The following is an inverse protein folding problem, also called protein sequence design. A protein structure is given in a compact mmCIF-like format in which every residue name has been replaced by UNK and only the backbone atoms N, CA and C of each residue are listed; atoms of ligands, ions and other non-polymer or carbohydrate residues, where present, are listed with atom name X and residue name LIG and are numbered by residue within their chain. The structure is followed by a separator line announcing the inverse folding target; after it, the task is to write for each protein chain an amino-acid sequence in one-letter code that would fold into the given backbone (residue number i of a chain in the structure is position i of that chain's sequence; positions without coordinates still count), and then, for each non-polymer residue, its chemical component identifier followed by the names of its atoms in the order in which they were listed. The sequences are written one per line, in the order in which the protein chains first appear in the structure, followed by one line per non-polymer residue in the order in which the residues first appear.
data_IF_907683149168
#
_entry.id   IF_907683149168
#
_cell.length_a   1.000
_cell.length_b   1.000
_cell.length_c   1.000
_cell.angle_alpha   90.00
_cell.angle_beta   90.00
_cell.angle_gamma   90.00
#
_symmetry.space_group_name_H-M   'P 1'
#
loop_
_entity.id
_entity.type
_entity.pdbx_description
1 polymer ?
#
# COMPACT_ATOMS: atom_id res chain seq x y z
N UNK A 1 -12.37 16.82 -4.44
CA UNK A 1 -11.61 16.54 -3.17
C UNK A 1 -13.12 15.52 -2.33
N UNK A 2 -12.14 14.44 -1.12
CA UNK A 2 -13.74 14.35 -0.73
C UNK A 2 -14.64 14.31 -0.15
N UNK A 3 -16.17 13.54 -0.21
CA UNK A 3 -17.02 14.03 0.94
C UNK A 3 -16.76 14.14 1.94
N UNK A 4 -17.20 14.78 3.05
CA UNK A 4 -16.87 14.76 4.61
C UNK A 4 -17.07 14.01 5.09
N UNK A 5 -16.84 13.46 6.42
CA UNK A 5 -16.75 12.13 7.05
C UNK A 5 -16.76 12.76 8.33
N UNK A 6 -18.21 12.45 9.27
CA UNK A 6 -18.24 13.20 10.66
C UNK A 6 -17.55 11.71 11.55
N UNK A 7 -16.73 12.42 12.80
CA UNK A 7 -16.87 11.22 14.12
C UNK A 7 -17.87 10.07 14.05
N UNK A 8 -19.05 10.41 14.16
CA UNK A 8 -20.03 9.19 13.91
C UNK A 8 -20.12 8.24 12.67
N UNK A 9 -19.76 8.84 11.63
CA UNK A 9 -20.07 8.05 10.38
C UNK A 9 -18.37 7.04 10.38
N UNK A 10 -17.37 7.37 11.08
CA UNK A 10 -16.05 7.20 10.65
C UNK A 10 -16.01 5.94 12.05
N UNK A 11 -17.02 5.90 13.42
CA UNK A 11 -16.95 5.17 14.27
C UNK A 11 -18.01 3.97 13.98
N UNK A 12 -18.74 4.08 12.98
CA UNK A 12 -19.54 3.30 12.59
C UNK A 12 -19.25 2.56 11.59
N UNK A 13 -18.37 2.63 10.79
CA UNK A 13 -17.65 1.96 9.76
C UNK A 13 -16.80 1.21 10.30
N UNK A 14 -15.99 1.80 11.56
CA UNK A 14 -14.88 0.75 12.33
C UNK A 14 -15.48 -0.19 13.14
N UNK A 15 -17.03 0.01 13.65
CA UNK A 15 -17.53 -0.46 14.49
C UNK A 15 -18.20 -2.27 13.11
N UNK A 16 -18.38 -1.78 12.13
CA UNK A 16 -18.63 -2.53 11.00
C UNK A 16 -17.56 -3.26 10.61
N UNK A 17 -16.69 -3.05 10.34
CA UNK A 17 -15.20 -3.79 10.02
C UNK A 17 -14.47 -4.49 11.68
N UNK A 18 -15.41 -4.09 12.64
CA UNK A 18 -14.46 -5.46 13.46
C UNK A 18 -15.39 -6.09 13.92
N UNK A 19 -16.86 -6.29 13.22
CA UNK A 19 -17.87 -7.11 13.55
C UNK A 19 -17.98 -8.15 12.38
N UNK A 20 -17.85 -7.64 11.08
CA UNK A 20 -18.12 -7.88 9.84
C UNK A 20 -16.61 -8.78 9.22
N UNK A 21 -15.76 -8.40 9.67
CA UNK A 21 -14.39 -8.77 9.23
C UNK A 21 -14.03 -8.39 7.82
N UNK A 22 -13.15 -8.92 7.02
CA UNK A 22 -12.72 -8.77 5.61
C UNK A 22 -13.61 -8.42 4.55
N UNK A 23 -15.08 -8.93 4.81
CA UNK A 23 -16.20 -8.76 3.97
C UNK A 23 -16.52 -7.45 4.33
N UNK A 24 -16.98 -6.98 5.50
CA UNK A 24 -17.13 -5.30 6.26
C UNK A 24 -16.08 -4.34 5.54
N UNK A 25 -14.87 -4.92 5.86
CA UNK A 25 -14.09 -3.86 5.57
C UNK A 25 -13.75 -3.75 4.02
N UNK A 26 -14.18 -4.67 2.96
CA UNK A 26 -14.14 -4.48 1.45
C UNK A 26 -15.10 -3.33 0.90
N UNK A 27 -16.31 -3.72 1.85
CA UNK A 27 -17.70 -2.50 1.62
C UNK A 27 -17.25 -0.85 2.51
N UNK A 28 -16.27 -0.90 3.51
CA UNK A 28 -15.95 0.14 4.29
C UNK A 28 -14.83 0.72 2.75
N UNK A 29 -13.93 0.36 2.31
CA UNK A 29 -13.06 0.67 1.61
C UNK A 29 -14.10 1.58 0.18
N UNK A 30 -14.70 0.34 -0.44
CA UNK A 30 -15.89 0.84 -1.76
C UNK A 30 -16.75 2.02 -1.01
N UNK A 31 -17.24 2.01 -0.09
CA UNK A 31 -17.92 3.74 0.23
C UNK A 31 -17.13 4.63 0.36
N UNK A 32 -15.79 4.45 0.50
CA UNK A 32 -15.07 5.45 1.21
C UNK A 32 -14.30 5.76 -0.16
N UNK A 33 -13.90 4.98 -1.11
CA UNK A 33 -13.83 5.39 -2.26
C UNK A 33 -14.87 5.84 -3.66
N UNK A 34 -16.12 5.55 -2.89
CA UNK A 34 -17.31 6.24 -3.48
C UNK A 34 -17.15 7.82 -2.97
N UNK A 35 -16.99 7.97 -1.81
CA UNK A 35 -16.56 9.33 -0.62
C UNK A 35 -15.84 10.35 -1.64
N UNK A 36 -14.59 9.59 -2.63
CA UNK A 36 -13.66 10.15 -3.00
C UNK A 36 -12.56 10.05 -2.09
N UNK A 37 -11.96 9.15 -1.92
CA UNK A 37 -10.71 9.02 -0.32
C UNK A 37 -10.09 7.56 -1.47
N UNK A 38 -9.32 8.16 -1.58
CA UNK A 38 -8.87 7.53 -3.14
C UNK A 38 -7.75 6.45 -2.25
N UNK A 39 -6.97 6.30 -1.36
CA UNK A 39 -6.29 5.66 -0.18
C UNK A 39 -7.58 4.27 -0.59
N UNK A 40 -8.63 4.68 -0.20
CA UNK A 40 -9.90 3.18 -0.09
C UNK A 40 -9.73 2.33 -1.62
N UNK A 41 -9.04 2.67 -2.56
CA UNK A 41 -9.41 2.23 -4.32
C UNK A 41 -8.05 1.43 -3.86
N UNK A 42 -7.17 1.68 -3.36
CA UNK A 42 -5.90 0.96 -3.66
C UNK A 42 -6.09 -0.37 -2.42
N UNK A 43 -6.57 0.30 -1.25
CA UNK A 43 -6.72 -0.67 0.01
C UNK A 43 -7.82 -2.03 -0.51
N UNK A 44 -8.90 -1.15 -0.92
CA UNK A 44 -10.00 -2.50 -2.12
C UNK A 44 -9.14 -3.07 -2.66
N UNK A 45 -8.66 -3.17 -3.68
CA UNK A 45 -7.99 -4.06 -4.94
C UNK A 45 -7.05 -5.12 -3.67
N UNK A 46 -6.53 -4.49 -2.47
CA UNK A 46 -5.29 -5.51 -1.77
C UNK A 46 -6.73 -6.38 -1.00
N UNK A 47 -7.89 -5.93 -0.36
CA UNK A 47 -8.71 -6.38 0.15
C UNK A 47 -9.49 -7.60 -0.63
N UNK A 48 -9.80 -7.17 -2.24
CA UNK A 48 -10.56 -8.08 -3.07
C UNK A 48 -9.78 -9.38 -3.22
N UNK A 49 -8.32 -8.70 -3.72
CA UNK A 49 -6.69 -9.54 -4.44
C UNK A 49 -7.50 -9.99 -5.64
N UNK A 50 -7.91 -8.83 -6.50
CA UNK A 50 -8.65 -8.58 -8.13
C UNK A 50 -7.71 -8.07 -9.12
N UNK A 51 -7.34 -6.77 -7.97
CA UNK A 51 -6.68 -6.16 -9.02
C UNK A 51 -5.23 -6.09 -8.89
N UNK A 52 -4.79 -5.91 -10.39
CA UNK A 52 -2.95 -6.30 -10.53
C UNK A 52 -2.17 -5.82 -9.40
N UNK A 53 -2.38 -4.50 -8.97
CA UNK A 53 -1.67 -4.09 -8.20
C UNK A 53 -1.58 -4.60 -6.72
N UNK A 54 -3.01 -4.51 -6.16
CA UNK A 54 -3.31 -5.28 -5.38
C UNK A 54 -2.68 -7.05 -4.87
N UNK A 55 -2.81 -7.90 -5.89
CA UNK A 55 -2.21 -9.00 -6.18
C UNK A 55 -0.68 -9.15 -6.15
N UNK A 56 -0.25 -8.26 -6.62
CA UNK A 56 1.20 -7.83 -6.24
C UNK A 56 1.50 -7.64 -5.23
N UNK A 57 0.67 -6.75 -4.19
CA UNK A 57 0.98 -6.46 -2.85
C UNK A 57 1.21 -7.51 -1.47
N UNK A 58 -0.31 -8.36 -2.40
CA UNK A 58 -0.11 -9.71 -1.50
C UNK A 58 0.70 -10.82 -1.48
N UNK A 59 0.95 -10.75 -3.12
CA UNK A 59 2.32 -11.53 -3.60
C UNK A 59 3.52 -11.43 -2.40
N UNK A 60 3.56 -9.74 -2.72
CA UNK A 60 5.19 -9.71 -1.77
C UNK A 60 4.75 -9.88 -0.36
N UNK A 61 3.91 -9.47 0.08
CA UNK A 61 3.68 -9.65 1.61
C UNK A 61 3.86 -11.25 1.77
N UNK A 62 3.43 -12.15 1.36
CA UNK A 62 3.60 -13.59 1.49
C UNK A 62 5.16 -13.86 1.53
N UNK A 63 5.68 -13.69 -0.10
CA UNK A 63 7.23 -13.44 -0.50
C UNK A 63 8.05 -13.11 1.12
N UNK A 64 7.62 -11.96 1.54
CA UNK A 64 8.83 -11.00 2.27
C UNK A 64 8.61 -11.87 3.63
N UNK A 65 7.10 -11.95 4.30
CA UNK A 65 7.25 -12.93 4.94
C UNK A 65 7.75 -14.54 5.18
N UNK A 66 7.52 -15.01 3.95
CA UNK A 66 8.45 -16.33 3.73
C UNK A 66 9.70 -16.51 4.20
N UNK A 67 10.79 -15.44 3.17
CA UNK A 67 11.80 -14.82 3.66
C UNK A 67 12.30 -14.43 4.96
N UNK A 68 11.27 -13.88 5.47
CA UNK A 68 11.52 -13.75 7.47
C UNK A 68 11.76 -12.03 7.26
N UNK A 69 11.36 -11.49 6.12
CA UNK A 69 12.02 -9.40 5.71
C UNK A 69 10.99 -9.17 7.66
N UNK A 70 12.34 -8.28 8.14
CA UNK A 70 12.10 -7.73 9.10
C UNK A 70 11.09 -8.43 10.64
N UNK A 71 11.58 -9.66 10.16
CA UNK A 71 11.27 -10.43 11.42
C UNK A 71 12.35 -11.59 11.80
N UNK A 72 11.88 -12.55 12.55
CA UNK A 72 13.49 -13.49 13.04
C UNK A 72 12.58 -15.00 12.93
N UNK A 73 11.43 -14.77 12.07
CA UNK A 73 10.88 -16.37 11.65
C UNK A 73 10.28 -16.21 10.37
N UNK A 74 11.06 -17.30 9.09
CA UNK A 74 10.29 -16.95 7.92
C UNK A 74 8.75 -17.64 8.55
N UNK A 75 7.96 -17.29 7.87
CA UNK A 75 6.09 -17.75 8.13
C UNK A 75 5.18 -17.43 6.65
N UNK A 76 5.00 -19.01 6.49
CA UNK A 76 4.23 -19.06 5.38
C UNK A 76 2.89 -18.56 5.98
N UNK A 77 2.16 -17.60 5.29
CA UNK A 77 0.99 -17.00 5.92
C UNK A 77 -0.65 -17.43 5.95
N UNK A 78 -1.57 -18.00 6.84
CA UNK A 78 -2.41 -18.68 5.93
C UNK A 78 -3.53 -17.79 5.58
N UNK A 79 -4.67 -18.26 5.27
CA UNK A 79 -5.44 -17.05 4.60
C UNK A 79 -6.27 -16.41 5.59
N UNK A 80 -6.66 -16.92 7.25
CA UNK A 80 -6.75 -16.06 8.27
C UNK A 80 -5.69 -15.47 8.69
N UNK A 81 -4.64 -15.36 8.71
CA UNK A 81 -3.50 -14.49 8.72
C UNK A 81 -3.43 -13.02 7.93
N UNK A 82 -3.73 -13.60 6.84
CA UNK A 82 -3.83 -12.61 5.60
C UNK A 82 -5.21 -11.79 5.83
N UNK A 83 -6.67 -12.31 6.12
CA UNK A 83 -7.61 -11.48 6.50
C UNK A 83 -7.82 -11.04 7.82
N UNK A 84 -6.62 -11.34 8.71
CA UNK A 84 -6.85 -10.62 10.06
C UNK A 84 -5.82 -9.24 9.88
N UNK A 85 -5.01 -9.29 9.26
CA UNK A 85 -3.56 -8.31 8.53
C UNK A 85 -4.90 -7.63 7.49
N UNK A 86 -5.55 -7.50 6.70
CA UNK A 86 -6.21 -6.46 5.95
C UNK A 86 -7.55 -6.06 6.97
N UNK A 87 -8.34 -6.36 7.91
CA UNK A 87 -9.05 -6.34 8.77
C UNK A 87 -8.01 -5.10 10.24
N UNK A 88 -6.55 -5.63 10.67
CA UNK A 88 -5.94 -4.24 11.10
C UNK A 88 -5.46 -3.40 10.14
N UNK A 89 -5.25 -3.55 8.89
CA UNK A 89 -4.91 -2.51 8.29
C UNK A 89 -6.30 -1.31 7.75
N UNK A 90 -7.77 -2.03 7.98
CA UNK A 90 -8.70 -1.04 7.57
C UNK A 90 -9.21 -0.66 8.60
N UNK A 91 -9.13 -1.20 9.90
CA UNK A 91 -8.84 -0.30 11.05
C UNK A 91 -7.84 0.70 11.55
N UNK A 92 -6.82 0.69 10.95
CA UNK A 92 -5.79 1.88 11.24
C UNK A 92 -5.70 2.84 10.91
N UNK A 93 -6.75 2.33 9.47
CA UNK A 93 -6.92 3.63 8.31
C UNK A 93 -7.93 4.24 9.34
N UNK A 94 -9.41 3.90 9.31
CA UNK A 94 -10.60 4.18 10.14
C UNK A 94 -10.12 5.13 11.37
N UNK A 95 -9.16 4.47 12.35
CA UNK A 95 -8.25 5.11 13.48
C UNK A 95 -8.13 6.46 12.80
N UNK A 96 -6.77 6.42 11.77
CA UNK A 96 -6.79 7.78 11.56
C UNK A 96 -7.45 9.11 11.01
N UNK A 97 -8.17 8.59 9.92
CA UNK A 97 -9.68 9.46 10.06
C UNK A 97 -10.14 9.83 11.24
N UNK A 98 -10.49 8.79 11.89
CA UNK A 98 -11.13 9.42 13.34
C UNK A 98 -10.16 10.67 14.18
N UNK A 99 -9.03 10.22 13.87
CA UNK A 99 -7.97 11.59 14.76
C UNK A 99 -7.49 12.70 14.09
N UNK A 100 -8.35 12.44 12.33
CA UNK A 100 -7.82 13.49 11.73
C UNK A 100 -9.13 14.56 11.83
N UNK A 101 -10.20 14.05 11.93
CA UNK A 101 -11.57 14.31 12.27
C UNK A 101 -11.68 14.99 13.67
N UNK A 102 -11.54 14.33 14.91
CA UNK A 102 -11.32 15.28 15.72
C UNK A 102 -10.39 16.30 15.81
N UNK A 103 -9.26 16.62 15.66
CA UNK A 103 -8.38 17.79 15.37
C UNK A 103 -8.52 19.15 14.59
N UNK A 104 -9.35 18.04 13.62
CA UNK A 104 -10.72 19.17 12.76
C UNK A 104 -12.03 19.09 12.77
N UNK A 105 -12.38 19.92 13.86
CA UNK A 105 -13.45 20.56 14.49
C UNK A 105 -14.84 19.03 14.39
N UNK A 106 -14.26 18.18 14.20
CA UNK A 106 -15.22 16.94 14.28
C UNK A 106 -15.53 15.91 12.77
N UNK A 107 -15.27 16.54 11.82
CA UNK A 107 -14.96 16.23 10.37
C UNK A 107 -13.66 16.02 9.89
N UNK A 108 -13.85 14.75 8.58
CA UNK A 108 -12.21 15.15 7.86
C UNK A 108 -12.96 15.26 6.34
N UNK A 109 -11.99 15.83 5.59
CA UNK A 109 -12.29 16.27 4.08
C UNK A 109 -11.42 16.19 2.91
N UNK A 110 -10.37 15.16 3.54
CA UNK A 110 -9.07 14.88 2.62
C UNK A 110 -8.58 13.62 3.06
N UNK A 111 -7.76 13.00 2.28
CA UNK A 111 -7.45 11.51 2.19
C UNK A 111 -5.99 11.84 3.47
N UNK A 112 -5.49 9.99 3.44
CA UNK A 112 -4.14 10.08 4.36
C UNK A 112 -3.05 10.63 3.76
N UNK A 113 -2.13 11.32 4.25
CA UNK A 113 -0.63 11.73 4.14
C UNK A 113 0.60 10.26 3.62
N UNK A 114 1.41 10.45 3.13
CA UNK A 114 2.04 8.99 3.45
C UNK A 114 2.57 8.71 4.75
N UNK A 115 3.16 10.13 5.86
CA UNK A 115 3.80 10.28 7.16
C UNK A 115 1.86 9.14 8.13
N UNK A 116 1.13 9.42 7.51
CA UNK A 116 -0.11 8.95 8.37
C UNK A 116 -0.51 7.25 8.01
N UNK A 117 -0.03 7.26 6.68
CA UNK A 117 -0.19 5.76 5.69
C UNK A 117 0.39 4.94 6.39
N UNK A 118 1.99 5.44 6.52
CA UNK A 118 3.25 4.63 7.00
C UNK A 118 2.98 4.41 8.22
N UNK A 119 2.14 5.19 9.40
CA UNK A 119 2.67 4.99 10.39
C UNK A 119 0.90 3.42 11.29
N UNK A 120 -0.01 3.90 10.12
CA UNK A 120 -1.08 2.98 10.55
C UNK A 120 -0.54 1.22 9.96
N UNK A 121 0.24 1.27 8.83
CA UNK A 121 0.94 0.17 8.33
C UNK A 121 1.83 -0.64 9.12
N UNK A 122 2.48 0.24 9.55
CA UNK A 122 3.66 -0.07 10.85
C UNK A 122 2.64 -0.83 12.33
N UNK A 123 1.74 -0.15 11.76
CA UNK A 123 0.79 -0.82 13.20
C UNK A 123 -0.09 -2.01 12.54
N UNK A 124 -0.44 -2.15 11.50
CA UNK A 124 -0.91 -3.35 11.70
C UNK A 124 -0.40 -4.64 10.80
N UNK A 125 0.90 -3.92 10.49
CA UNK A 125 2.21 -5.23 10.46
C UNK A 125 2.50 -5.94 11.73
N UNK A 126 3.13 -4.85 12.67
CA UNK A 126 3.73 -5.22 13.63
C UNK A 126 2.42 -6.01 15.03
N UNK A 127 1.54 -5.66 14.98
CA UNK A 127 0.19 -6.34 15.53
C UNK A 127 -0.16 -8.16 14.94
N UNK A 128 0.72 -8.15 13.83
CA UNK A 128 0.11 -9.50 13.23
C UNK A 128 1.98 -10.30 13.33
N UNK A 129 2.56 -9.39 14.05
CA UNK A 129 4.48 -10.39 14.30
C UNK A 129 5.33 -10.13 12.54
N UNK A 130 4.91 -9.39 11.77
CA UNK A 130 5.41 -8.52 10.60
C UNK A 130 6.23 -7.04 11.09
N UNK A 131 6.70 -6.79 9.72
CA UNK A 131 7.10 -5.47 9.68
C UNK A 131 7.14 -4.45 9.02
N UNK A 132 7.02 -3.20 8.85
CA UNK A 132 7.11 -2.74 7.84
C UNK A 132 7.27 -2.52 6.60
N UNK A 133 8.64 -3.52 6.17
CA UNK A 133 9.46 -4.00 5.14
C UNK A 133 8.37 -4.93 4.60
N UNK A 134 7.42 -5.56 4.97
CA UNK A 134 6.04 -6.36 4.36
C UNK A 134 5.56 -5.21 3.45
N UNK A 135 5.35 -3.85 4.25
CA UNK A 135 4.85 -3.20 2.82
C UNK A 135 5.40 -2.56 1.63
N UNK A 136 5.16 -3.20 0.22
CA UNK A 136 5.46 -2.91 -1.30
C UNK A 136 6.28 -1.90 -1.25
N UNK A 137 5.34 -0.62 -0.42
CA UNK A 137 5.68 0.62 -0.89
C UNK A 137 7.04 1.16 0.20
N UNK A 138 7.60 0.39 1.76
CA UNK A 138 8.03 0.88 2.57
C UNK A 138 9.54 1.41 1.84
N UNK A 139 10.08 0.21 1.47
CA UNK A 139 11.63 0.08 0.52
C UNK A 139 11.84 1.36 -0.45
N UNK A 140 10.85 1.36 -1.52
CA UNK A 140 11.09 2.30 -2.46
C UNK A 140 10.63 3.62 -1.77
N UNK A 141 9.92 4.07 -0.99
CA UNK A 141 9.43 5.80 -0.34
C UNK A 141 11.05 5.94 0.53
N UNK A 142 11.55 4.92 1.44
CA UNK A 142 12.59 4.93 2.24
C UNK A 142 14.03 5.45 1.44
N UNK A 143 14.31 4.46 0.19
CA UNK A 143 15.04 5.01 -1.16
C UNK A 143 14.55 6.60 -1.67
N UNK A 144 13.76 7.08 -1.39
CA UNK A 144 12.72 8.38 -2.36
C UNK A 144 13.24 9.09 -1.17
N UNK A 145 13.12 9.13 0.25
CA UNK A 145 13.25 9.95 1.37
C UNK A 145 14.96 10.20 1.07
N UNK A 146 15.73 9.29 1.51
CA UNK A 146 17.28 9.64 1.47
C UNK A 146 17.74 10.13 0.70
N UNK A 147 17.34 10.12 -1.01
CA UNK A 147 17.84 10.66 -2.04
C UNK A 147 17.16 12.21 -2.20
N UNK A 148 16.18 12.24 -1.45
CA UNK A 148 15.30 13.88 -2.00
C UNK A 148 14.07 14.34 -0.74
N UNK A 149 13.83 14.30 0.35
CA UNK A 149 14.00 14.32 1.68
C UNK A 149 12.03 13.79 1.70
N UNK A 150 11.73 14.51 2.74
CA UNK A 150 10.44 13.68 3.02
C UNK A 150 8.97 14.45 2.42
N UNK A 151 9.78 15.80 2.02
CA UNK A 151 8.77 16.29 1.36
C UNK A 151 8.35 16.13 -0.11
N UNK A 152 8.99 14.78 -0.67
CA UNK A 152 8.91 14.44 -2.13
C UNK A 152 8.23 13.15 -2.09
N UNK A 153 8.79 12.53 -0.82
CA UNK A 153 7.59 10.97 -0.36
C UNK A 153 6.56 11.70 -0.26
N UNK A 154 5.62 12.26 0.55
CA UNK A 154 4.58 13.27 0.43
C UNK A 154 3.95 13.33 -0.78
N UNK A 155 4.64 14.36 -1.84
CA UNK A 155 3.83 14.69 -3.01
C UNK A 155 3.90 13.60 -3.96
N UNK A 156 4.94 12.53 -3.81
CA UNK A 156 4.99 11.41 -5.16
C UNK A 156 3.72 10.26 -4.35
N UNK A 157 3.71 10.16 -2.73
CA UNK A 157 2.70 9.46 -2.44
C UNK A 157 1.40 10.26 -3.08
N UNK A 158 0.76 11.36 -2.52
CA UNK A 158 -0.14 11.90 -2.61
C UNK A 158 -0.56 11.57 -4.98
N UNK A 159 0.23 11.91 -5.49
CA UNK A 159 -0.04 11.08 -6.89
C UNK A 159 -0.30 9.68 -7.12
N UNK A 160 0.73 8.94 -6.34
CA UNK A 160 0.25 7.39 -6.21
C UNK A 160 -1.20 7.35 -5.57
N UNK A 161 -1.83 7.50 -4.77
CA UNK A 161 -2.74 7.63 -4.09
C UNK A 161 -3.92 7.81 -4.69
N UNK A 162 -4.00 9.14 -5.87
CA UNK A 162 -4.98 9.92 -6.27
C UNK A 162 -5.49 9.00 -7.38
N UNK A 163 -4.56 7.68 -8.10
CA UNK A 163 -4.87 7.04 -8.99
C UNK A 163 -6.10 5.69 -8.44
N UNK A 164 -5.89 5.85 -7.26
CA UNK A 164 -7.16 5.04 -6.79
C UNK A 164 -6.98 4.01 -6.77
N UNK A 165 -5.32 3.01 -7.52
CA UNK A 165 -5.29 1.90 -7.38
C UNK A 165 -5.34 1.08 -8.78
N UNK A 166 -5.98 1.32 -9.39
CA UNK A 166 -6.89 1.01 -10.91
C UNK A 166 -6.72 1.77 -12.24
N UNK A 167 -6.50 0.86 -13.44
CA UNK A 167 -6.10 1.98 -14.38
C UNK A 167 -4.99 1.86 -15.05
N UNK A 168 -4.71 2.66 -15.57
CA UNK A 168 -3.76 2.82 -16.53
C UNK A 168 -2.50 3.48 -15.82
N UNK A 169 -3.26 5.07 -15.06
CA UNK A 169 -2.14 5.61 -14.36
C UNK A 169 -2.05 5.08 -13.15
N UNK A 170 -2.45 4.45 -12.59
CA UNK A 170 -2.03 3.40 -11.14
C UNK A 170 -0.91 2.44 -11.17
N UNK A 171 -1.03 1.36 -12.92
CA UNK A 171 -0.01 1.05 -13.39
C UNK A 171 1.21 1.59 -13.94
N UNK A 172 1.35 2.72 -14.25
CA UNK A 172 2.66 3.62 -14.77
C UNK A 172 3.10 4.47 -13.27
N UNK A 173 2.65 4.93 -12.58
CA UNK A 173 2.88 4.67 -11.12
C UNK A 173 3.95 3.78 -11.04
N UNK A 174 3.24 2.76 -10.76
CA UNK A 174 3.72 1.10 -9.75
C UNK A 174 5.01 0.98 -10.85
N UNK A 175 4.83 1.26 -12.24
CA UNK A 175 6.09 0.81 -13.33
C UNK A 175 7.28 1.91 -12.59
N UNK A 176 6.80 3.31 -12.68
CA UNK A 176 7.92 4.05 -12.56
C UNK A 176 8.47 3.91 -11.03
N UNK A 177 8.03 3.43 -10.22
CA UNK A 177 8.71 2.43 -8.53
C UNK A 177 9.51 1.77 -9.15
N UNK A 178 9.05 0.70 -10.08
CA UNK A 178 9.79 -0.31 -9.93
C UNK A 178 11.10 0.00 -10.90
N UNK A 179 10.91 0.84 -11.56
CA UNK A 179 12.07 1.28 -12.67
C UNK A 179 13.29 2.23 -11.50
N UNK A 180 12.87 2.88 -10.98
CA UNK A 180 13.14 3.33 -10.27
C UNK A 180 14.38 3.12 -9.14
N UNK A 181 13.60 1.58 -8.38
CA UNK A 181 14.19 0.98 -7.95
C UNK A 181 15.48 0.24 -8.60
N UNK A 182 14.62 -0.25 -10.11
CA UNK A 182 15.90 -1.29 -10.49
C UNK A 182 17.25 0.25 -10.77
N UNK A 183 17.25 0.91 -11.43
CA UNK A 183 18.08 2.17 -11.74
C UNK A 183 18.96 2.18 -10.77
N UNK A 184 18.23 2.13 -9.44
CA UNK A 184 19.17 1.91 -7.72
C UNK A 184 19.84 0.66 -7.38
N UNK A 185 19.75 -0.60 -8.29
CA UNK A 185 20.63 -1.72 -8.05
C UNK A 185 21.92 -1.75 -9.02
N UNK A 186 22.31 -0.88 -9.44
CA UNK A 186 24.15 -0.56 -9.32
C UNK A 186 24.14 0.72 -8.89
N UNK A 187 23.70 1.57 -8.14
CA UNK A 187 23.83 3.18 -7.71
C UNK A 187 25.57 3.24 -6.55
N UNK A 188 26.08 4.11 -6.87
CA UNK A 188 27.59 4.08 -6.53
C UNK A 188 27.53 4.55 -4.74
N UNK A 189 26.17 5.13 -4.02
CA UNK A 189 26.00 4.85 -3.10
C UNK A 189 26.16 3.37 -2.67
N UNK A 190 26.25 2.85 -1.76
CA UNK A 190 26.52 0.84 -1.48
C UNK A 190 25.34 0.93 -0.33
N UNK A 191 24.24 1.97 -0.15
CA UNK A 191 22.85 1.92 1.00
C UNK A 191 21.74 1.62 -0.14
N UNK A 192 21.61 2.61 -0.81
CA UNK A 192 20.49 2.54 -1.97
C UNK A 192 20.59 1.43 -2.64
N UNK A 193 22.06 1.09 -3.06
CA UNK A 193 22.20 -0.14 -4.00
C UNK A 193 21.86 -1.40 -3.45
N UNK A 194 22.05 -1.66 -1.90
CA UNK A 194 21.95 -2.83 -0.93
C UNK A 194 20.26 -3.28 -1.15
N UNK A 195 19.90 -1.64 -0.25
CA UNK A 195 18.26 -1.24 -0.15
C UNK A 195 17.37 -2.24 -2.12
N UNK A 196 17.77 -1.30 -2.69
CA UNK A 196 17.01 -1.79 -3.81
C UNK A 196 17.32 -2.89 -4.55
N UNK A 197 18.64 -3.75 -4.13
CA UNK A 197 18.78 -5.58 -4.44
C UNK A 197 18.03 -6.02 -3.56
N UNK A 198 18.11 -5.91 -2.21
CA UNK A 198 17.04 -6.61 -1.61
C UNK A 198 15.73 -6.60 -1.84
N UNK A 199 15.28 -5.20 -2.61
CA UNK A 199 13.92 -5.52 -3.28
C UNK A 199 13.35 -5.96 -4.09
N UNK A 200 14.22 -6.12 -5.04
CA UNK A 200 14.24 -6.79 -6.35
C UNK A 200 14.43 -8.13 -6.44
N UNK A 201 15.11 -8.65 -4.94
CA UNK A 201 14.72 -9.89 -5.05
C UNK A 201 13.52 -10.67 -5.28
N UNK A 202 12.66 -9.91 -4.20
CA UNK A 202 11.55 -10.39 -4.25
C UNK A 202 10.29 -10.50 -5.63
N UNK A 203 10.95 -9.83 -6.70
CA UNK A 203 10.86 -9.91 -8.32
C UNK A 203 11.20 -10.58 -9.38
N UNK A 204 12.26 -11.19 -8.40
CA UNK A 204 13.26 -11.55 -9.45
C UNK A 204 12.81 -13.67 -8.81
N UNK A 205 12.65 -13.43 -7.86
CA UNK A 205 11.97 -14.86 -7.14
C UNK A 205 11.00 -15.29 -7.15
N UNK A 206 9.81 -14.40 -7.47
CA UNK A 206 8.15 -14.28 -7.76
C UNK A 206 8.44 -13.48 -9.05
N UNK A 207 8.61 -14.04 -10.37
CA UNK A 207 8.51 -13.49 -11.73
C UNK A 207 7.07 -14.10 -12.29
N UNK A 208 6.75 -14.91 -11.81
CA UNK A 208 5.47 -15.80 -12.16
C UNK A 208 4.30 -15.29 -11.39
N UNK A 209 4.48 -14.64 -9.97
CA UNK A 209 3.55 -13.67 -9.53
C UNK A 209 3.48 -12.33 -9.96
N UNK A 210 4.29 -11.58 -10.91
CA UNK A 210 4.33 -10.66 -11.14
C UNK A 210 4.32 -10.24 -12.46
N UNK A 211 4.24 -11.37 -13.17
CA UNK A 211 3.61 -11.11 -14.67
C UNK A 211 2.28 -10.23 -15.18
N UNK A 212 1.34 -10.35 -14.56
CA UNK A 212 0.49 -9.70 -14.79
C UNK A 212 0.86 -7.87 -14.66
N UNK A 213 1.54 -7.50 -13.80
CA UNK A 213 1.96 -6.29 -13.15
C UNK A 213 3.12 -6.11 -14.82
N UNK A 214 3.83 -6.75 -14.94
CA UNK A 214 5.10 -6.60 -15.96
C UNK A 214 4.49 -6.63 -17.43
N UNK A 215 3.31 -7.34 -17.79
CA UNK A 215 2.43 -7.43 -18.93
C UNK A 215 1.97 -5.87 -19.05
N UNK A 216 1.42 -6.00 -18.05
CA UNK A 216 0.42 -4.56 -18.00
C UNK A 216 1.33 -3.16 -18.17
N UNK A 217 2.73 -3.23 -17.68
CA UNK A 217 3.88 -2.13 -17.41
C UNK A 217 3.94 -2.36 -18.96
N UNK A 218 4.81 -3.69 -19.62
CA UNK A 218 5.12 -3.87 -21.03
C UNK A 218 3.84 -3.39 -22.36
N UNK A 219 2.57 -3.07 -22.08
CA UNK A 219 1.68 -2.65 -22.88
C UNK A 219 1.65 -1.77 -23.09
N UNK A 220 1.54 -0.86 -21.02
CA UNK A 220 1.95 1.16 -21.35
C UNK A 220 2.96 1.21 -21.97
N UNK A 221 4.47 0.75 -21.99
CA UNK A 221 4.90 1.51 -22.80
C UNK A 221 5.17 0.96 -24.18
N UNK A 222 4.50 -0.32 -24.72
CA UNK A 222 5.21 -0.36 -26.71
C UNK A 222 3.62 0.59 -27.54
N UNK A 223 2.86 0.67 -26.44
CA UNK A 223 1.68 1.74 -26.92
C UNK A 223 1.98 3.17 -27.72
N UNK A 224 3.45 3.66 -27.04
CA UNK A 224 3.95 4.85 -27.59
C UNK A 224 5.24 4.89 -28.65
N UNK A 225 5.40 3.55 -29.50
CA UNK A 225 6.42 2.89 -30.58
C UNK A 225 5.63 2.87 -31.84
N UNK A 226 4.28 2.82 -31.40
CA UNK A 226 3.44 2.16 -32.71
C UNK A 226 2.66 3.60 -33.14
#
# INVERSE_FOLDING_TARGET
MPQPLTLAQIKQLRDSVNTGGVNAARQVYRQLYDKGYNYAGWALGVANGDSITGVSALNYLDASAMMGLGGDQCRNLSSAEIDKIRVDMATGYLDTLYQIAQKNGGTVARDVKYKETRAFHQQGFVKNGLSLDNWTLNIPMEMIRREYGDQTVEAIWELMRDTGGQGLDAWTYSANMLWYVYLRSDAADPVLRDMARQWLQFFDEGSEYFGPLFDAIGASVNGWFT
#
